data_IF_052864343895
#
_entry.id   IF_052864343895
#
_cell.length_a   1.000
_cell.length_b   1.000
_cell.length_c   1.000
_cell.angle_alpha   90.00
_cell.angle_beta   90.00
_cell.angle_gamma   90.00
#
_symmetry.space_group_name_H-M   'P 1'
#
loop_
_entity.id
_entity.type
_entity.pdbx_description
1 polymer ?
#
# COMPACT_ATOMS: atom_id res chain seq x y z
N UNK A 1 1.54 4.76 -69.64
CA UNK A 1 1.98 5.67 -68.73
C UNK A 1 1.03 5.63 -67.18
N UNK A 2 1.78 5.77 -66.27
CA UNK A 2 1.24 5.91 -65.04
C UNK A 2 -0.12 5.67 -64.22
N UNK A 3 0.09 5.13 -63.32
CA UNK A 3 1.16 4.57 -62.28
C UNK A 3 1.16 3.38 -60.93
N UNK A 4 1.61 2.25 -60.71
CA UNK A 4 1.64 1.43 -59.65
C UNK A 4 1.34 2.54 -57.91
N UNK A 5 0.18 2.41 -57.32
CA UNK A 5 -0.01 3.06 -56.02
C UNK A 5 0.58 2.36 -55.22
N UNK A 6 2.20 1.96 -54.98
CA UNK A 6 2.79 1.56 -53.83
C UNK A 6 2.00 2.46 -52.72
N UNK A 7 1.42 1.80 -51.94
CA UNK A 7 1.47 2.05 -50.50
C UNK A 7 1.46 0.78 -49.39
N UNK A 8 2.36 0.11 -49.65
CA UNK A 8 3.01 -1.15 -49.14
C UNK A 8 3.53 -0.32 -47.82
N UNK A 9 3.21 0.01 -46.68
CA UNK A 9 3.90 0.67 -45.42
C UNK A 9 4.40 -0.96 -45.04
N UNK A 10 5.43 -0.87 -45.72
CA UNK A 10 6.41 -2.63 -44.24
C UNK A 10 6.61 -1.57 -43.20
N UNK A 11 5.60 -1.61 -42.19
CA UNK A 11 5.33 -0.82 -40.78
C UNK A 11 5.96 -2.65 -40.14
N UNK A 12 6.14 -2.36 -39.05
CA UNK A 12 6.51 -3.11 -37.77
C UNK A 12 5.17 -3.67 -37.72
N UNK A 13 4.68 -4.79 -37.21
CA UNK A 13 3.59 -5.41 -36.87
C UNK A 13 3.07 -4.46 -35.68
N UNK A 14 1.78 -3.97 -35.53
CA UNK A 14 1.11 -3.62 -33.99
C UNK A 14 1.87 -4.76 -32.46
N UNK A 15 1.67 -5.80 -32.57
CA UNK A 15 1.93 -6.55 -31.95
C UNK A 15 3.15 -6.09 -31.21
N UNK A 16 4.19 -6.55 -32.49
CA UNK A 16 5.47 -6.43 -32.07
C UNK A 16 5.84 -5.22 -31.83
N UNK A 17 5.37 -3.69 -32.26
CA UNK A 17 5.30 -2.38 -31.38
C UNK A 17 4.78 -2.24 -29.89
N UNK A 18 4.20 -2.48 -29.60
CA UNK A 18 3.37 -3.13 -28.37
C UNK A 18 4.35 -3.93 -27.32
N UNK A 19 4.97 -5.19 -28.09
CA UNK A 19 6.31 -6.01 -27.28
C UNK A 19 7.13 -5.00 -27.16
N UNK A 20 7.70 -4.17 -27.84
CA UNK A 20 9.04 -3.41 -27.49
C UNK A 20 8.81 -2.17 -26.54
N UNK A 21 7.42 -1.75 -26.73
CA UNK A 21 6.66 -0.25 -25.55
C UNK A 21 6.30 -1.26 -24.19
N UNK A 22 6.52 -2.39 -24.23
CA UNK A 22 5.56 -3.08 -22.92
C UNK A 22 7.68 -3.22 -21.98
N UNK A 23 8.25 -3.12 -22.75
CA UNK A 23 9.70 -3.35 -22.03
C UNK A 23 10.10 -2.05 -21.85
N UNK A 24 9.75 -1.02 -21.63
CA UNK A 24 10.19 0.54 -21.74
C UNK A 24 10.09 1.00 -20.41
N UNK A 25 10.71 1.66 -19.60
CA UNK A 25 10.32 2.36 -18.39
C UNK A 25 9.21 3.41 -18.72
N UNK A 26 8.29 3.26 -17.34
CA UNK A 26 7.19 3.86 -17.34
C UNK A 26 7.16 5.56 -17.93
N UNK A 27 8.32 6.41 -17.34
CA UNK A 27 8.80 7.61 -17.87
C UNK A 27 8.41 7.66 -19.66
N UNK A 28 9.00 6.40 -20.43
CA UNK A 28 9.45 6.75 -21.51
C UNK A 28 7.62 6.46 -22.00
N UNK A 29 7.22 5.85 -21.48
CA UNK A 29 5.74 4.96 -21.80
C UNK A 29 4.15 6.50 -21.38
N UNK A 30 4.72 7.80 -20.68
CA UNK A 30 3.89 8.73 -20.46
C UNK A 30 4.40 10.25 -21.40
N UNK A 31 5.88 9.69 -21.74
CA UNK A 31 5.96 10.32 -22.98
C UNK A 31 5.25 9.96 -24.16
N UNK A 32 5.73 8.53 -24.61
CA UNK A 32 4.83 7.89 -25.67
C UNK A 32 3.35 8.27 -26.06
N UNK A 33 2.22 8.65 -24.71
CA UNK A 33 1.30 8.64 -24.94
C UNK A 33 1.24 9.98 -25.91
N UNK A 34 1.62 10.63 -26.18
CA UNK A 34 1.22 11.92 -27.06
C UNK A 34 1.76 12.09 -28.46
N UNK A 35 2.45 10.17 -28.80
CA UNK A 35 2.85 9.95 -30.53
C UNK A 35 1.58 9.67 -31.26
N UNK A 36 0.71 9.20 -30.23
CA UNK A 36 -0.52 8.50 -30.93
C UNK A 36 -2.02 8.31 -30.28
N UNK A 37 -3.16 8.55 -30.29
CA UNK A 37 -3.90 7.64 -29.24
C UNK A 37 -4.08 6.06 -29.48
N UNK A 38 -3.91 5.37 -30.43
CA UNK A 38 -4.10 4.09 -30.09
C UNK A 38 -3.15 3.62 -29.20
N UNK A 39 -1.78 4.17 -29.16
CA UNK A 39 -0.63 4.34 -28.36
C UNK A 39 -1.32 4.52 -26.57
N UNK A 40 -1.83 5.64 -26.66
CA UNK A 40 -2.00 6.31 -25.39
C UNK A 40 -3.05 5.28 -24.99
N UNK A 41 -4.15 4.53 -25.45
CA UNK A 41 -5.05 3.77 -25.54
C UNK A 41 -4.66 2.39 -24.78
N UNK A 42 -3.74 2.03 -25.63
CA UNK A 42 -2.81 0.29 -25.42
C UNK A 42 -2.28 0.61 -24.06
N UNK A 43 -1.73 1.70 -24.16
CA UNK A 43 -0.75 1.96 -22.60
C UNK A 43 -2.05 1.50 -21.57
N UNK A 44 -3.13 1.89 -21.16
CA UNK A 44 -4.53 1.80 -20.13
C UNK A 44 -5.33 -0.17 -20.70
N UNK A 45 -4.89 -0.64 -21.29
CA UNK A 45 -5.12 -1.95 -21.73
C UNK A 45 -4.63 -2.91 -20.80
N UNK A 46 -5.45 -3.41 -20.11
CA UNK A 46 -4.91 -4.51 -18.94
C UNK A 46 -3.62 -5.31 -19.55
N UNK A 47 -4.14 -6.04 -20.41
CA UNK A 47 -2.73 -6.94 -21.11
C UNK A 47 -1.92 -5.97 -21.27
N UNK A 48 -1.56 -4.93 -21.79
CA UNK A 48 -0.71 -3.97 -21.48
C UNK A 48 0.05 -4.05 -20.51
N UNK A 49 -0.69 -3.41 -19.71
CA UNK A 49 0.35 -3.42 -18.03
C UNK A 49 0.08 -4.68 -17.37
N UNK A 50 -0.10 -5.58 -17.50
CA UNK A 50 0.51 -7.16 -16.97
C UNK A 50 1.59 -7.59 -17.89
N UNK A 51 1.76 -7.48 -19.02
CA UNK A 51 2.81 -7.59 -20.14
C UNK A 51 4.08 -6.48 -19.70
N UNK A 52 3.71 -5.47 -19.57
CA UNK A 52 4.64 -4.47 -18.92
C UNK A 52 5.59 -4.70 -17.38
N UNK A 53 3.98 -4.63 -16.41
CA UNK A 53 4.55 -5.40 -15.25
C UNK A 53 5.53 -6.15 -14.93
N UNK A 54 5.40 -7.57 -15.88
CA UNK A 54 6.09 -8.41 -16.19
C UNK A 54 7.61 -7.98 -16.71
N UNK A 55 7.46 -7.17 -17.32
CA UNK A 55 8.71 -7.11 -18.18
C UNK A 55 9.97 -6.23 -17.48
N UNK A 56 8.83 -5.37 -16.85
CA UNK A 56 9.92 -4.31 -16.02
C UNK A 56 9.44 -4.32 -14.13
N UNK A 57 9.77 -5.30 -13.65
CA UNK A 57 10.37 -5.79 -12.23
C UNK A 57 11.75 -4.70 -11.94
N UNK A 58 10.81 -4.13 -10.94
CA UNK A 58 11.31 -2.88 -10.37
C UNK A 58 11.19 -3.27 -9.34
N UNK A 59 12.51 -4.04 -8.72
CA UNK A 59 12.60 -4.44 -7.17
C UNK A 59 13.08 -2.85 -6.09
N UNK A 60 12.41 -2.57 -5.40
CA UNK A 60 12.29 -1.82 -4.08
C UNK A 60 12.77 -2.42 -3.07
N UNK A 61 14.09 -2.02 -2.25
CA UNK A 61 14.69 -2.41 -1.30
C UNK A 61 14.27 -1.12 0.05
N UNK A 62 13.79 -1.73 1.03
CA UNK A 62 13.89 -0.89 1.81
C UNK A 62 14.88 -1.22 3.15
N UNK A 63 16.43 0.12 3.14
CA UNK A 63 17.14 -0.42 4.04
C UNK A 63 17.07 0.79 5.38
N UNK A 64 18.00 0.44 6.56
CA UNK A 64 17.84 1.25 7.34
C UNK A 64 19.55 1.19 7.98
N UNK A 65 19.70 2.64 7.91
CA UNK A 65 20.99 2.42 8.51
C UNK A 65 21.23 3.10 10.22
N UNK A 66 21.53 2.42 11.19
CA UNK A 66 21.73 2.36 12.37
C UNK A 66 21.44 1.19 13.09
N UNK A 67 21.89 1.34 14.51
CA UNK A 67 21.76 -0.15 15.29
C UNK A 67 20.73 0.25 16.01
N UNK A 68 19.60 1.05 15.60
CA UNK A 68 17.98 0.86 16.22
C UNK A 68 17.20 1.24 15.35
N UNK A 69 15.48 0.61 15.57
CA UNK A 69 14.86 0.94 14.54
C UNK A 69 14.65 1.95 14.08
N UNK A 70 14.90 3.39 15.06
CA UNK A 70 15.17 4.90 14.82
C UNK A 70 16.01 5.37 13.66
N UNK A 71 16.78 4.29 12.70
CA UNK A 71 17.20 4.83 11.74
C UNK A 71 16.86 5.29 10.95
N UNK A 72 18.01 5.89 9.59
CA UNK A 72 17.73 6.75 8.74
C UNK A 72 17.10 5.39 7.93
N UNK A 73 16.06 5.50 6.85
CA UNK A 73 15.45 4.57 6.19
C UNK A 73 15.92 5.17 4.84
N UNK A 74 15.97 4.52 4.23
CA UNK A 74 16.44 4.46 2.44
C UNK A 74 15.74 3.84 1.58
N UNK A 75 15.35 3.59 0.70
CA UNK A 75 14.71 2.64 -0.32
C UNK A 75 15.50 2.91 -1.68
N UNK A 76 16.06 1.76 -1.86
CA UNK A 76 16.86 1.40 -3.06
C UNK A 76 16.18 0.40 -4.50
N UNK A 77 16.27 1.17 -5.57
CA UNK A 77 15.29 0.57 -7.05
C UNK A 77 16.73 0.33 -7.15
N UNK A 78 16.29 -1.81 -7.27
CA UNK A 78 17.52 -2.04 -8.36
C UNK A 78 17.16 -2.37 -9.79
N UNK A 79 18.18 -2.06 -10.28
CA UNK A 79 18.12 -2.97 -11.63
C UNK A 79 18.55 -4.09 -12.20
N UNK A 80 18.13 -5.26 -12.90
CA UNK A 80 18.84 -6.63 -13.31
C UNK A 80 19.71 -6.44 -14.37
N UNK A 81 21.32 -6.36 -13.99
CA UNK A 81 21.94 -6.05 -15.10
C UNK A 81 22.12 -7.06 -15.70
N UNK A 82 22.69 -7.87 -16.87
CA UNK A 82 22.28 -9.05 -17.54
C UNK A 82 23.58 -10.01 -17.12
N UNK A 83 23.10 -10.88 -16.55
CA UNK A 83 23.99 -12.14 -15.86
C UNK A 83 23.51 -12.32 -14.43
N UNK A 84 22.32 -12.25 -14.21
CA UNK A 84 21.60 -12.01 -12.85
C UNK A 84 22.47 -11.07 -11.68
N UNK A 85 22.81 -10.05 -11.75
CA UNK A 85 23.46 -9.46 -10.81
C UNK A 85 22.46 -7.97 -11.02
N UNK A 86 22.30 -7.75 -9.58
CA UNK A 86 21.25 -6.93 -9.72
C UNK A 86 22.34 -5.23 -9.07
N UNK A 87 21.93 -3.95 -9.40
CA UNK A 87 22.63 -2.57 -9.28
C UNK A 87 21.53 -2.04 -8.95
N UNK A 88 22.15 -1.17 -7.84
CA UNK A 88 21.16 -0.34 -6.99
C UNK A 88 21.24 1.07 -8.71
N UNK A 89 19.93 1.13 -8.95
CA UNK A 89 19.66 2.69 -9.89
C UNK A 89 19.48 3.78 -9.23
N UNK A 90 18.52 3.77 -8.07
CA UNK A 90 18.29 4.83 -7.62
C UNK A 90 17.79 4.77 -5.99
N UNK A 91 18.89 5.56 -5.42
CA UNK A 91 18.61 5.29 -4.09
C UNK A 91 17.72 6.75 -3.27
N UNK A 92 16.33 6.65 -2.82
CA UNK A 92 15.61 7.45 -2.58
C UNK A 92 15.63 7.04 -0.30
N UNK A 93 15.72 8.96 -0.27
CA UNK A 93 16.13 9.35 0.62
C UNK A 93 14.11 10.07 1.14
N UNK A 94 14.13 10.26 2.61
CA UNK A 94 12.63 10.77 2.81
C UNK A 94 12.44 11.41 4.09
N UNK A 95 13.78 12.46 4.74
CA UNK A 95 14.30 13.11 5.42
C UNK A 95 12.74 13.89 6.45
N UNK A 96 11.53 14.13 6.20
CA UNK A 96 10.69 14.32 6.81
C UNK A 96 10.21 13.75 7.17
N UNK A 97 10.24 12.29 7.13
CA UNK A 97 9.76 11.30 8.52
C UNK A 97 10.54 11.36 9.29
N UNK A 98 10.43 11.37 10.66
CA UNK A 98 11.20 11.85 11.85
C UNK A 98 11.74 10.78 12.45
N UNK A 99 13.01 10.65 12.52
CA UNK A 99 13.32 9.54 13.97
C UNK A 99 12.20 8.93 14.76
N UNK A 100 11.73 7.95 14.82
CA UNK A 100 10.50 7.84 15.85
C UNK A 100 10.58 6.27 15.96
N UNK A 101 10.27 5.92 17.39
CA UNK A 101 10.59 3.96 18.23
C UNK A 101 9.87 3.24 16.51
N UNK A 102 8.59 3.80 15.98
CA UNK A 102 8.17 2.92 14.76
C UNK A 102 8.53 3.22 13.77
N UNK A 103 9.46 3.92 13.61
CA UNK A 103 10.20 3.70 11.99
C UNK A 103 9.13 4.42 11.01
N UNK A 104 9.57 4.08 9.48
CA UNK A 104 8.71 4.62 8.40
C UNK A 104 8.33 2.89 7.82
N UNK A 105 6.70 3.22 7.95
CA UNK A 105 6.08 1.91 7.33
C UNK A 105 5.50 1.96 5.66
N UNK A 106 5.49 1.09 5.36
CA UNK A 106 4.79 0.79 3.83
C UNK A 106 3.55 0.09 3.53
N UNK A 107 2.07 0.58 3.22
CA UNK A 107 1.31 -0.01 2.88
C UNK A 107 1.18 -0.39 1.07
N UNK A 108 0.03 -0.74 0.90
CA UNK A 108 0.39 -1.24 -0.53
C UNK A 108 1.10 -2.41 -1.29
N UNK A 109 1.36 -2.33 -2.19
CA UNK A 109 1.17 -1.45 -3.45
C UNK A 109 0.14 -1.59 -4.36
N UNK A 110 -0.60 -0.77 -4.22
CA UNK A 110 -2.09 0.01 -5.11
C UNK A 110 -1.85 0.78 -6.74
N UNK A 111 -1.73 -0.07 -7.69
CA UNK A 111 -1.68 0.66 -9.10
C UNK A 111 -0.19 0.91 -9.26
N UNK A 112 0.54 0.78 -8.49
CA UNK A 112 2.11 1.17 -8.72
C UNK A 112 2.51 2.49 -7.75
N UNK A 113 1.71 2.57 -6.76
CA UNK A 113 1.81 3.48 -5.64
C UNK A 113 1.86 2.85 -4.13
N UNK A 114 2.94 3.59 -3.28
CA UNK A 114 2.94 3.16 -2.44
C UNK A 114 2.63 4.56 -1.18
N UNK A 115 1.94 3.70 -0.40
CA UNK A 115 1.79 4.83 0.99
C UNK A 115 2.69 4.69 1.98
N UNK A 116 3.16 5.66 2.68
CA UNK A 116 4.50 6.29 3.48
C UNK A 116 4.15 6.14 4.30
N UNK A 117 3.91 5.77 5.95
CA UNK A 117 3.89 6.25 6.98
C UNK A 117 4.56 6.22 8.25
N UNK A 118 5.12 7.48 9.01
CA UNK A 118 5.41 7.31 10.22
C UNK A 118 4.80 7.97 11.56
N UNK A 119 4.81 8.71 12.76
CA UNK A 119 3.92 8.43 13.64
C UNK A 119 2.84 9.48 13.51
N UNK A 120 3.65 10.80 12.99
CA UNK A 120 2.24 11.33 12.66
C UNK A 120 1.90 11.95 11.25
N UNK A 121 2.79 11.70 10.06
CA UNK A 121 2.83 11.63 8.68
C UNK A 121 2.21 10.76 7.96
N UNK A 122 1.35 10.88 7.12
CA UNK A 122 1.31 10.18 5.74
C UNK A 122 1.53 10.48 4.15
N UNK A 123 2.27 9.65 3.19
CA UNK A 123 2.48 10.22 2.20
C UNK A 123 2.21 8.89 0.57
N UNK A 124 1.74 9.26 -0.17
CA UNK A 124 1.47 8.82 -1.30
C UNK A 124 3.31 9.00 -2.03
N UNK A 125 3.58 7.89 -2.91
CA UNK A 125 5.07 7.76 -3.58
C UNK A 125 4.45 6.54 -5.09
N UNK A 126 5.19 7.25 -6.07
CA UNK A 126 5.32 6.33 -6.91
C UNK A 126 6.61 6.21 -7.41
N UNK A 127 7.28 5.05 -7.26
CA UNK A 127 8.95 5.16 -7.75
C UNK A 127 8.90 5.24 -9.25
N UNK A 128 8.26 4.81 -9.60
CA UNK A 128 8.38 4.40 -11.16
C UNK A 128 8.47 6.21 -11.83
N UNK A 129 7.25 7.00 -11.32
CA UNK A 129 7.72 8.31 -12.16
C UNK A 129 8.29 9.37 -10.48
N UNK A 130 8.77 8.81 -9.79
CA UNK A 130 9.25 9.59 -8.79
C UNK A 130 8.49 10.84 -8.22
N UNK A 131 7.14 10.77 -8.74
CA UNK A 131 5.80 11.89 -7.99
C UNK A 131 5.79 11.29 -6.79
N UNK A 132 5.72 12.45 -5.34
CA UNK A 132 5.07 12.34 -3.97
C UNK A 132 4.52 13.20 -3.58
N UNK A 133 3.82 13.24 -2.71
CA UNK A 133 2.56 13.78 -2.18
C UNK A 133 2.40 13.61 -0.49
N UNK A 134 2.88 14.23 0.26
CA UNK A 134 2.51 14.65 1.94
C UNK A 134 1.25 14.76 2.15
N UNK A 135 0.30 13.63 2.46
CA UNK A 135 -1.05 14.42 2.83
C UNK A 135 -0.97 15.02 3.86
N UNK A 136 -1.88 15.94 3.63
CA UNK A 136 -2.30 17.50 4.59
C UNK A 136 -2.89 16.92 6.11
N UNK A 137 -2.56 17.60 6.69
CA UNK A 137 -3.14 17.48 8.22
C UNK A 137 -4.46 16.79 8.38
N UNK A 138 -4.73 15.93 9.05
CA UNK A 138 -6.65 15.72 9.14
C UNK A 138 -7.05 17.13 10.03
N UNK A 139 -8.59 17.48 8.94
CA UNK A 139 -9.32 18.16 9.36
C UNK A 139 -10.63 17.80 10.50
N UNK A 140 -10.57 16.41 10.78
CA UNK A 140 -11.19 15.62 11.76
C UNK A 140 -11.24 16.37 13.17
N UNK A 141 -12.50 16.97 13.92
CA UNK A 141 -11.89 17.41 15.14
C UNK A 141 -12.08 16.41 16.13
N UNK A 142 -10.52 16.60 16.66
CA UNK A 142 -9.99 16.19 17.77
C UNK A 142 -10.39 16.49 19.34
N UNK A 143 -10.81 15.42 19.84
CA UNK A 143 -11.37 15.82 21.31
C UNK A 143 -10.50 17.49 22.14
N UNK A 144 -11.51 17.69 23.10
CA UNK A 144 -10.90 18.46 23.98
C UNK A 144 -9.99 17.76 25.07
N UNK A 145 -8.79 18.85 25.32
CA UNK A 145 -7.74 18.15 26.17
C UNK A 145 -6.63 16.91 25.84
N UNK A 146 -6.83 16.85 24.45
CA UNK A 146 -5.87 15.93 23.97
C UNK A 146 -4.18 16.36 24.38
N UNK A 147 -3.73 14.87 24.80
CA UNK A 147 -2.41 15.53 24.89
C UNK A 147 -1.55 14.87 24.10
N UNK A 148 -1.84 13.52 23.43
CA UNK A 148 -1.66 13.12 21.95
C UNK A 148 -1.90 12.31 21.02
N UNK A 149 -1.71 11.87 19.57
CA UNK A 149 -2.33 10.96 19.16
C UNK A 149 -1.63 10.08 18.48
N UNK A 150 -1.87 8.81 18.78
CA UNK A 150 -1.53 7.63 17.68
C UNK A 150 -2.03 7.23 16.89
N UNK A 151 -1.15 6.67 15.48
CA UNK A 151 -1.44 6.16 14.56
C UNK A 151 -1.50 4.47 15.15
N UNK A 152 -2.39 3.76 14.87
CA UNK A 152 -2.46 2.07 15.28
C UNK A 152 -2.70 1.72 13.73
N UNK A 153 -3.25 2.18 12.81
CA UNK A 153 -3.29 1.17 11.58
C UNK A 153 -3.60 2.13 10.62
N UNK A 154 -3.31 1.73 9.40
CA UNK A 154 -3.35 2.53 8.12
C UNK A 154 -3.60 1.41 7.18
N UNK A 155 -4.65 2.12 5.99
CA UNK A 155 -4.85 1.25 4.78
C UNK A 155 -5.00 2.00 3.51
N UNK A 156 -4.46 1.38 2.38
CA UNK A 156 -4.38 2.12 0.79
C UNK A 156 -4.88 1.52 -0.03
N UNK A 157 -5.88 2.37 -0.85
CA UNK A 157 -6.29 1.67 -1.72
C UNK A 157 -7.21 2.67 -2.52
N UNK A 158 -8.12 2.16 -3.79
CA UNK A 158 -8.21 2.97 -4.62
C UNK A 158 -9.59 2.51 -4.96
N UNK A 159 -10.56 3.54 -5.38
CA UNK A 159 -11.77 3.62 -5.52
C UNK A 159 -11.98 3.65 -7.12
N UNK A 160 -12.11 1.96 -7.57
CA UNK A 160 -12.36 2.07 -8.73
C UNK A 160 -13.32 2.64 -9.37
N UNK A 161 -14.63 3.72 -8.96
CA UNK A 161 -15.88 4.01 -9.05
C UNK A 161 -15.67 5.38 -9.69
N UNK A 162 -15.24 5.94 -9.13
CA UNK A 162 -14.58 7.43 -8.48
C UNK A 162 -13.18 8.20 -9.23
N UNK A 163 -12.20 6.80 -9.47
CA UNK A 163 -11.16 6.52 -9.77
C UNK A 163 -10.02 7.99 -8.42
N UNK A 164 -10.40 7.40 -7.45
CA UNK A 164 -9.78 8.24 -6.08
C UNK A 164 -9.14 6.92 -5.53
N UNK A 165 -7.66 7.61 -5.27
CA UNK A 165 -7.33 7.05 -3.97
C UNK A 165 -7.36 7.62 -3.10
N UNK A 166 -7.70 6.47 -1.59
CA UNK A 166 -8.45 6.74 -0.53
C UNK A 166 -7.07 5.91 0.55
N UNK A 167 -7.19 6.80 1.46
CA UNK A 167 -6.10 6.17 2.51
C UNK A 167 -7.36 5.77 4.37
N UNK A 168 -7.46 5.03 4.78
CA UNK A 168 -8.15 4.65 6.08
C UNK A 168 -6.77 5.03 6.92
N UNK A 169 -6.86 5.87 7.67
CA UNK A 169 -6.25 5.65 9.44
C UNK A 169 -6.82 5.51 10.68
N UNK A 170 -6.65 4.48 11.22
CA UNK A 170 -7.22 4.13 12.85
C UNK A 170 -6.07 4.90 13.67
N UNK A 171 -6.78 6.16 14.87
CA UNK A 171 -5.95 6.67 15.71
C UNK A 171 -6.50 6.69 17.05
N UNK A 172 -5.52 6.51 17.81
CA UNK A 172 -5.58 6.25 19.04
C UNK A 172 -6.01 7.83 20.07
N UNK A 173 -6.40 8.64 20.42
CA UNK A 173 -6.11 10.02 21.66
C UNK A 173 -6.44 9.44 22.79
N UNK A 174 -5.17 10.12 23.28
CA UNK A 174 -4.56 10.07 24.52
C UNK A 174 -5.23 11.20 25.22
N UNK A 175 -5.38 11.27 26.61
CA UNK A 175 -5.59 12.53 27.26
C UNK A 175 -4.87 12.79 28.72
N UNK A 176 -4.11 13.67 29.17
CA UNK A 176 -3.85 13.88 30.52
C UNK A 176 -4.02 12.99 31.44
N UNK A 177 -3.56 12.79 32.83
CA UNK A 177 -3.66 12.15 34.02
C UNK A 177 -4.44 12.54 34.59
N UNK A 178 -5.96 12.85 34.33
CA UNK A 178 -5.90 13.58 36.20
C UNK A 178 -5.46 13.44 37.57
N UNK A 179 -4.29 14.31 37.62
CA UNK A 179 -3.39 13.40 38.93
C UNK A 179 -4.16 13.93 40.30
N UNK A 180 -5.19 13.95 40.01
CA UNK A 180 -5.98 14.28 41.42
C UNK A 180 -6.85 13.18 41.67
N UNK A 181 -7.44 12.51 40.18
CA UNK A 181 -7.92 10.95 40.50
C UNK A 181 -7.34 9.65 40.18
N UNK A 182 -5.91 10.09 39.38
CA UNK A 182 -5.60 8.70 39.55
C UNK A 182 -6.14 7.91 38.23
N UNK A 183 -6.37 8.02 37.35
CA UNK A 183 -7.27 7.41 36.73
C UNK A 183 -7.08 7.70 34.98
N UNK A 184 -6.19 6.86 34.17
CA UNK A 184 -6.35 7.35 32.61
C UNK A 184 -7.71 7.34 32.69
N UNK A 185 -7.95 8.55 31.43
CA UNK A 185 -9.08 8.73 30.57
C UNK A 185 -9.14 7.69 29.65
N UNK A 186 -10.14 6.73 29.74
CA UNK A 186 -10.28 5.72 28.47
C UNK A 186 -10.15 6.72 27.52
N UNK A 187 -8.91 5.64 26.28
CA UNK A 187 -8.55 6.47 25.30
C UNK A 187 -9.53 6.49 24.58
N UNK A 188 -9.93 7.19 23.60
CA UNK A 188 -10.48 7.63 22.22
C UNK A 188 -10.08 7.33 21.03
N UNK A 189 -10.60 5.95 20.37
CA UNK A 189 -10.33 5.56 18.84
C UNK A 189 -11.44 6.61 17.70
N UNK A 190 -10.46 6.71 16.74
CA UNK A 190 -11.37 7.99 15.62
C UNK A 190 -10.68 6.92 14.07
N UNK A 191 -11.50 6.90 13.54
CA UNK A 191 -11.27 6.58 12.04
C UNK A 191 -11.52 7.33 11.07
N UNK A 192 -10.46 7.56 10.18
CA UNK A 192 -10.34 8.96 9.67
C UNK A 192 -10.52 8.41 7.74
N UNK A 193 -10.75 8.92 6.95
CA UNK A 193 -10.59 8.41 5.58
C UNK A 193 -10.17 9.75 4.51
N UNK A 194 -9.19 9.67 3.77
CA UNK A 194 -8.71 10.42 3.35
C UNK A 194 -9.24 10.38 1.56
N UNK A 195 -9.56 11.32 0.89
CA UNK A 195 -9.78 10.93 -0.46
C UNK A 195 -8.89 12.10 -1.17
N UNK A 196 -7.61 11.04 -2.35
CA UNK A 196 -7.30 12.13 -3.11
C UNK A 196 -7.28 13.23 -3.81
N UNK A 197 -8.84 13.04 -4.25
CA UNK A 197 -9.34 13.89 -5.06
C UNK A 197 -10.47 15.48 -4.27
N UNK A 198 -10.04 15.20 -3.09
CA UNK A 198 -11.35 16.18 -2.49
C UNK A 198 -9.79 16.72 -1.93
N UNK A 199 -8.43 16.18 -1.85
CA UNK A 199 -7.68 16.17 -0.33
C UNK A 199 -8.04 16.96 0.98
N UNK A 200 -8.81 16.29 1.36
CA UNK A 200 -9.72 16.18 2.67
C UNK A 200 -9.53 14.81 3.42
N UNK A 201 -9.93 15.17 5.00
CA UNK A 201 -10.07 14.20 5.65
C UNK A 201 -11.81 14.22 6.16
N UNK A 202 -11.80 13.24 6.38
CA UNK A 202 -13.48 12.68 6.72
C UNK A 202 -13.24 11.66 8.21
N UNK A 203 -14.28 12.05 8.90
CA UNK A 203 -14.36 11.24 10.22
C UNK A 203 -15.38 9.72 9.77
N UNK A 204 -14.79 8.07 9.87
CA UNK A 204 -15.65 7.28 9.85
C UNK A 204 -16.01 6.73 11.18
N UNK A 205 -17.48 6.30 11.13
CA UNK A 205 -17.98 5.76 12.42
C UNK A 205 -17.13 3.92 11.99
N UNK A 206 -16.61 3.62 13.14
CA UNK A 206 -16.44 1.67 13.45
C UNK A 206 -17.17 1.35 14.50
N UNK A 207 -17.31 0.34 15.00
CA UNK A 207 -18.49 0.20 16.33
C UNK A 207 -17.36 -0.85 16.87
N UNK A 208 -16.74 -0.86 17.89
CA UNK A 208 -15.68 -1.25 18.87
C UNK A 208 -14.54 -2.34 18.22
N UNK A 209 -14.06 -2.15 17.14
CA UNK A 209 -12.98 -2.53 16.79
C UNK A 209 -11.44 -1.80 16.45
N UNK A 210 -10.81 -2.76 17.60
CA UNK A 210 -9.32 -1.61 16.89
C UNK A 210 -8.30 -2.56 15.84
N UNK A 211 -8.52 -1.94 14.69
CA UNK A 211 -7.17 -2.63 13.49
C UNK A 211 -5.96 -2.65 14.12
N UNK A 212 -5.20 -3.19 13.58
CA UNK A 212 -3.43 -3.67 14.06
C UNK A 212 -3.06 -3.23 12.34
N UNK A 213 -2.73 -2.46 12.07
CA UNK A 213 -2.28 -2.51 10.43
C UNK A 213 -0.66 -3.33 10.78
N UNK A 214 -0.63 -4.44 9.91
CA UNK A 214 0.55 -5.32 10.05
C UNK A 214 0.86 -4.66 8.46
N UNK A 215 2.31 -3.65 8.69
CA UNK A 215 3.10 -3.39 6.79
C UNK A 215 4.11 -4.53 6.46
N UNK A 216 3.36 -5.77 6.47
CA UNK A 216 4.99 -6.67 6.01
C UNK A 216 4.24 -7.13 4.52
N UNK A 217 3.11 -7.12 4.65
CA UNK A 217 2.33 -7.68 2.87
C UNK A 217 1.85 -6.14 3.19
N UNK A 218 1.07 -6.41 1.51
CA UNK A 218 0.41 -5.74 0.85
C UNK A 218 -1.39 -6.92 1.20
N UNK A 219 -1.82 -5.92 2.20
CA UNK A 219 -3.25 -6.26 2.16
C UNK A 219 -4.50 -5.60 1.51
N UNK A 220 -4.41 -4.67 0.09
CA UNK A 220 -5.21 -4.32 -0.57
C UNK A 220 -5.52 -5.61 -1.49
N UNK A 221 -6.56 -5.97 -1.68
CA UNK A 221 -7.03 -6.97 -2.34
C UNK A 221 -8.29 -6.60 -3.16
N UNK A 222 -8.46 -7.09 -4.87
CA UNK A 222 -9.45 -6.61 -5.43
C UNK A 222 -10.37 -5.23 -4.87
N UNK A 223 -10.16 -4.14 -4.91
CA UNK A 223 -10.52 -2.86 -4.10
C UNK A 223 -11.17 -3.27 -2.59
N UNK A 224 -10.98 -3.91 -1.55
CA UNK A 224 -10.92 -3.89 -0.30
C UNK A 224 -9.37 -4.19 0.24
N UNK A 225 -9.54 -3.11 1.32
CA UNK A 225 -8.61 -3.13 2.25
C UNK A 225 -8.43 -4.46 3.45
N UNK A 226 -7.45 -5.24 3.75
CA UNK A 226 -7.92 -5.90 5.38
C UNK A 226 -6.95 -5.38 6.30
N UNK A 227 -7.44 -5.54 7.70
CA UNK A 227 -6.46 -5.33 8.81
C UNK A 227 -6.82 -6.77 9.83
N UNK A 228 -5.87 -7.24 10.76
CA UNK A 228 -5.87 -7.72 11.47
C UNK A 228 -6.28 -6.61 12.35
N UNK A 229 -7.59 -7.54 13.34
CA UNK A 229 -8.22 -6.44 14.04
C UNK A 229 -8.56 -7.24 15.33
N UNK A 230 -8.71 -6.65 17.19
CA UNK A 230 -9.09 -7.15 18.25
C UNK A 230 -10.25 -6.58 18.28
N UNK A 231 -11.41 -7.58 19.25
CA UNK A 231 -12.73 -7.03 19.69
C UNK A 231 -12.28 -8.03 20.78
N UNK A 232 -12.16 -7.34 22.28
CA UNK A 232 -12.10 -8.61 23.05
C UNK A 232 -13.13 -9.49 23.33
N UNK A 233 -12.90 -10.65 23.18
CA UNK A 233 -12.00 -11.58 23.69
C UNK A 233 -11.13 -11.66 22.02
N UNK A 234 -12.21 -11.59 20.78
CA UNK A 234 -11.40 -12.58 19.35
C UNK A 234 -10.26 -11.56 18.73
N UNK A 235 -9.69 -12.21 17.75
CA UNK A 235 -9.01 -11.46 16.56
C UNK A 235 -9.75 -11.76 15.34
N UNK A 236 -10.45 -10.78 14.76
CA UNK A 236 -10.89 -10.75 13.10
C UNK A 236 -10.15 -10.53 12.13
N UNK A 237 -10.93 -10.44 11.02
CA UNK A 237 -10.17 -9.78 10.12
C UNK A 237 -11.58 -8.42 9.73
N UNK A 238 -10.86 -7.24 9.46
CA UNK A 238 -11.61 -6.08 9.32
C UNK A 238 -11.11 -5.97 7.56
N UNK A 239 -12.61 -5.38 7.09
CA UNK A 239 -12.28 -5.21 5.65
C UNK A 239 -12.57 -3.89 5.27
N UNK A 240 -12.39 -2.84 4.48
CA UNK A 240 -12.83 -1.94 4.08
C UNK A 240 -13.21 -1.58 2.69
N UNK A 241 -13.89 -1.37 1.95
CA UNK A 241 -14.82 -1.68 0.48
C UNK A 241 -14.04 0.11 0.08
N UNK A 242 -13.25 0.49 -0.55
CA UNK A 242 -12.55 1.44 -0.59
C UNK A 242 -13.63 2.16 -1.95
N UNK A 243 -14.57 1.25 -2.86
CA UNK A 243 -16.12 2.22 -3.38
C UNK A 243 -17.02 2.41 -2.56
N UNK A 244 -17.31 1.48 -1.80
CA UNK A 244 -18.95 1.54 -1.07
C UNK A 244 -18.43 2.31 0.12
N UNK A 245 -17.22 2.52 0.59
CA UNK A 245 -16.95 3.29 1.96
C UNK A 245 -17.19 2.40 3.13
N UNK A 246 -17.53 1.30 2.92
CA UNK A 246 -18.23 0.41 4.41
C UNK A 246 -17.10 -0.80 5.11
N UNK A 247 -16.97 -0.78 6.25
CA UNK A 247 -16.66 -1.67 7.03
C UNK A 247 -17.36 -2.73 7.28
N UNK A 248 -16.80 -4.18 6.98
CA UNK A 248 -17.26 -5.58 7.31
C UNK A 248 -16.23 -6.34 7.94
N UNK A 249 -16.94 -7.22 8.73
CA UNK A 249 -15.66 -8.01 10.02
C UNK A 249 -16.23 -9.66 9.39
N UNK A 250 -14.47 -10.11 9.51
CA UNK A 250 -14.90 -11.86 8.80
C UNK A 250 -13.94 -12.48 9.81
N UNK A 251 -14.71 -14.03 10.10
CA UNK A 251 -13.89 -14.66 11.14
C UNK A 251 -12.16 -14.67 10.34
N UNK A 252 -11.04 -14.70 11.52
CA UNK A 252 -9.87 -15.45 11.52
C UNK A 252 -9.91 -16.49 11.08
N UNK A 253 -9.38 -17.26 10.10
CA UNK A 253 -9.35 -18.60 9.97
C UNK A 253 -8.43 -19.41 11.11
N UNK A 254 -8.88 -20.44 11.76
CA UNK A 254 -8.38 -21.24 12.77
C UNK A 254 -7.61 -21.99 12.68
N UNK A 255 -6.11 -22.19 13.14
CA UNK A 255 -5.46 -23.14 13.05
C UNK A 255 -4.95 -23.67 14.29
N UNK A 256 -4.52 -24.94 14.56
CA UNK A 256 -3.87 -25.61 15.01
C UNK A 256 -2.58 -25.61 15.47
N UNK A 257 -2.12 -24.14 15.91
CA UNK A 257 -1.27 -23.73 16.63
C UNK A 257 -1.24 -23.27 17.94
N UNK A 258 -0.12 -23.47 18.83
CA UNK A 258 -0.24 -23.13 19.94
C UNK A 258 -0.25 -21.87 20.34
N UNK A 259 -0.12 -20.57 21.32
CA UNK A 259 -0.05 -19.04 21.11
C UNK A 259 0.81 -18.12 20.65
N UNK A 260 1.86 -18.85 20.34
CA UNK A 260 3.14 -18.42 19.68
C UNK A 260 3.37 -18.28 18.24
N UNK A 261 2.76 -17.97 17.43
CA UNK A 261 2.98 -17.36 15.74
C UNK A 261 2.81 -16.27 15.54
N UNK A 262 3.35 -15.93 14.61
CA UNK A 262 2.58 -14.65 13.85
C UNK A 262 1.39 -14.79 12.30
N UNK A 263 0.59 -13.76 12.72
CA UNK A 263 -0.31 -13.97 11.95
C UNK A 263 -0.76 -12.72 10.59
N UNK A 264 -0.30 -13.32 9.75
CA UNK A 264 -0.37 -11.78 8.47
C UNK A 264 -1.46 -11.98 7.60
N UNK A 265 -1.72 -10.63 6.96
CA UNK A 265 -2.82 -11.35 6.00
C UNK A 265 -1.80 -10.92 4.90
N UNK A 266 -2.21 -11.21 4.02
CA UNK A 266 -1.71 -11.11 2.53
C UNK A 266 -2.58 -11.16 0.93
N UNK A 267 -2.23 -10.69 0.10
CA UNK A 267 -2.94 -10.47 -1.00
C UNK A 267 -2.10 -11.82 -2.02
N UNK A 268 -2.61 -13.02 -1.78
CA UNK A 268 -2.43 -14.34 -3.14
C UNK A 268 -2.95 -14.45 -4.00
N UNK A 269 -2.29 -13.93 -4.88
CA UNK A 269 -2.99 -14.04 -6.72
C UNK A 269 -4.54 -13.38 -6.70
N UNK A 270 -4.29 -12.02 -6.07
CA UNK A 270 -5.37 -11.54 -6.16
C UNK A 270 -7.05 -11.94 -5.30
N UNK A 271 -6.15 -13.08 -4.40
CA UNK A 271 -7.25 -13.17 -3.23
C UNK A 271 -6.84 -12.61 -2.08
N UNK A 272 -7.63 -12.82 -1.09
CA UNK A 272 -7.02 -12.76 0.81
C UNK A 272 -6.75 -13.90 1.06
N UNK A 273 -5.65 -13.89 1.42
CA UNK A 273 -5.31 -14.99 2.17
C UNK A 273 -4.50 -14.71 3.96
N UNK A 274 -3.89 -15.44 4.48
CA UNK A 274 -3.60 -15.42 6.15
C UNK A 274 -2.42 -16.47 5.88
N UNK A 275 -1.43 -15.86 6.42
CA UNK A 275 -0.34 -16.79 7.03
C UNK A 275 0.35 -16.80 8.15
N UNK A 276 0.47 -17.80 8.56
CA UNK A 276 0.71 -18.51 10.11
C UNK A 276 1.98 -19.25 10.42
N UNK A 277 2.80 -18.36 11.19
CA UNK A 277 4.22 -19.40 11.13
C UNK A 277 4.69 -18.73 12.34
N UNK A 278 6.12 -19.88 12.93
CA UNK A 278 6.31 -19.72 14.42
C UNK A 278 6.67 -18.77 14.87
N UNK A 279 6.78 -18.23 15.96
CA UNK A 279 7.42 -16.97 16.30
C UNK A 279 8.92 -17.26 16.90
N UNK A 280 9.42 -18.44 17.56
CA UNK A 280 10.93 -18.76 17.39
C UNK A 280 10.45 -20.20 16.99
N UNK A 281 11.70 -21.00 17.50
CA UNK A 281 12.05 -22.29 16.59
C UNK A 281 12.61 -22.63 15.29
N UNK A 282 13.13 -23.89 14.54
CA UNK A 282 13.80 -24.29 14.04
C UNK A 282 13.09 -24.89 12.80
N UNK A 283 11.52 -24.69 13.27
CA UNK A 283 10.50 -25.34 12.54
C UNK A 283 10.42 -24.37 11.02
N UNK A 284 10.58 -24.40 9.75
CA UNK A 284 10.37 -23.48 8.69
C UNK A 284 9.15 -23.65 7.66
N UNK A 285 8.24 -24.32 8.79
CA UNK A 285 6.76 -24.73 8.43
C UNK A 285 6.28 -23.13 8.34
N UNK A 286 5.24 -22.81 7.18
CA UNK A 286 4.01 -22.30 7.45
C UNK A 286 3.07 -22.67 6.98
N UNK A 287 1.60 -22.26 7.71
CA UNK A 287 0.15 -22.70 6.88
C UNK A 287 -0.57 -21.53 6.14
N UNK A 288 -0.50 -21.62 4.93
CA UNK A 288 -1.40 -20.74 4.31
C UNK A 288 -2.95 -21.01 3.97
N UNK A 289 -3.64 -20.18 4.78
CA UNK A 289 -5.43 -20.39 4.06
C UNK A 289 -5.52 -19.02 3.03
N UNK A 290 -5.99 -19.23 2.38
CA UNK A 290 -6.71 -18.63 0.98
C UNK A 290 -8.39 -18.52 1.11
N UNK A 291 -8.43 -17.43 1.36
CA UNK A 291 -10.01 -17.20 0.92
C UNK A 291 -10.42 -17.89 -0.06
N UNK A 292 -11.58 -19.00 -0.45
CA UNK A 292 -12.36 -19.28 -1.77
C UNK A 292 -13.17 -18.14 -2.06
N UNK A 293 -12.74 -18.10 -3.64
CA UNK A 293 -13.40 -16.84 -4.36
C UNK A 293 -14.52 -17.38 -5.37
#
# INVERSE_FOLDING_TARGET
>A
MQGFSKTGTTGLPEVLVLEILSKLPVKSLTRFRCVCKPWSCSFQAPLFITKHQHNNLNLLFKGFHGNTRDGIHYFYQLSTEKGQNFSVKHKFHFPFFEKGWSGLAVDGLCNGILCLHGADKVALWNPSTREFKILPQSSVQRPPSLHFTSLDGLGFGYDSQTNDYKVVRFVTNYFEEDSDAGLWFDPIHQVELYSLTSDSWKEMSVHEVCADGSPLFNNYVNGFYYWRAYWVPDTLILSFDMVNEKFSTLPLPQFDWGEDFYKELLDFNGLLAAIFYPREGTEKSFDLWVMNG
#
